data_IF_018780057344
#
_entry.id   IF_018780057344
#
_cell.length_a   1.000
_cell.length_b   1.000
_cell.length_c   1.000
_cell.angle_alpha   90.00
_cell.angle_beta   90.00
_cell.angle_gamma   90.00
#
_symmetry.space_group_name_H-M   'P 1'
#
loop_
_entity.id
_entity.type
_entity.pdbx_description
1 polymer ?
#
# COMPACT_ATOMS: atom_id res chain seq x y z
N UNK A 1 -2.44 -45.77 -13.73
CA UNK A 1 -2.24 -44.49 -14.51
C UNK A 1 -2.33 -43.24 -13.17
N UNK A 2 -2.29 -43.20 -11.43
CA UNK A 2 -2.39 -42.49 -10.82
C UNK A 2 -1.50 -42.13 -10.07
N UNK A 3 -0.51 -40.99 -10.27
CA UNK A 3 0.82 -40.18 -9.60
C UNK A 3 1.02 -38.94 -10.06
N UNK A 4 -0.34 -38.30 -10.88
CA UNK A 4 -0.15 -36.96 -10.94
C UNK A 4 -0.98 -36.22 -9.99
N UNK A 5 -1.37 -35.99 -9.04
CA UNK A 5 -2.65 -35.09 -7.79
C UNK A 5 -1.78 -35.04 -6.87
N UNK A 6 -0.67 -35.77 -6.38
CA UNK A 6 -0.10 -35.19 -4.64
C UNK A 6 0.89 -34.00 -4.89
N UNK A 7 1.07 -33.99 -5.81
CA UNK A 7 2.16 -32.40 -6.02
C UNK A 7 1.86 -30.78 -5.73
N UNK A 8 0.38 -30.68 -6.31
CA UNK A 8 -0.05 -28.99 -6.57
C UNK A 8 -0.25 -28.53 -5.00
N UNK A 9 -0.07 -29.88 -4.02
CA UNK A 9 -0.88 -29.18 -2.47
C UNK A 9 0.28 -28.98 -1.46
N UNK A 10 1.43 -29.43 -2.30
CA UNK A 10 2.78 -29.29 -1.51
C UNK A 10 3.48 -27.43 -1.37
N UNK A 11 2.58 -26.92 -3.02
CA UNK A 11 3.32 -26.20 -3.77
C UNK A 11 2.78 -24.74 -3.17
N UNK A 12 1.63 -24.84 -2.87
CA UNK A 12 1.39 -23.65 -2.25
C UNK A 12 1.71 -23.28 -0.60
N UNK A 13 2.20 -24.02 0.08
CA UNK A 13 2.53 -23.97 1.59
C UNK A 13 4.07 -23.57 1.82
N UNK A 14 4.88 -23.15 0.54
CA UNK A 14 6.52 -22.69 0.25
C UNK A 14 6.31 -21.09 -0.46
N UNK A 15 4.80 -20.63 -0.66
CA UNK A 15 5.19 -19.14 -1.11
C UNK A 15 5.85 -18.94 0.93
N UNK A 16 6.68 -18.00 1.04
CA UNK A 16 6.88 -17.38 2.31
C UNK A 16 6.00 -16.24 2.14
N UNK A 17 5.45 -16.14 3.16
CA UNK A 17 4.26 -14.64 3.85
C UNK A 17 5.67 -13.75 3.71
N UNK A 18 6.16 -13.63 3.27
CA UNK A 18 7.19 -12.10 3.26
C UNK A 18 6.13 -11.23 3.96
N UNK A 19 6.21 -10.98 5.39
CA UNK A 19 5.55 -10.55 6.40
C UNK A 19 6.69 -9.22 6.76
N UNK A 20 6.93 -8.40 5.84
CA UNK A 20 7.69 -7.40 6.42
C UNK A 20 7.24 -6.86 7.69
N UNK A 21 8.05 -7.57 8.70
CA UNK A 21 8.23 -7.04 9.97
C UNK A 21 8.67 -5.47 9.90
N UNK A 22 8.05 -4.63 9.57
CA UNK A 22 8.17 -3.28 9.90
C UNK A 22 8.82 -3.27 11.25
N UNK A 23 10.20 -2.74 11.27
CA UNK A 23 11.01 -3.10 12.50
C UNK A 23 10.40 -1.74 13.67
N UNK A 24 9.59 -2.41 14.53
CA UNK A 24 9.11 -1.12 15.52
C UNK A 24 10.24 0.04 15.86
N UNK A 25 9.91 1.41 15.56
CA UNK A 25 10.99 2.24 15.26
C UNK A 25 11.97 2.58 16.73
N UNK A 26 12.96 2.16 17.24
CA UNK A 26 13.39 2.09 18.49
C UNK A 26 13.71 3.85 19.29
N UNK A 27 13.77 4.62 18.17
CA UNK A 27 13.49 6.02 18.40
C UNK A 27 12.51 6.90 17.32
N UNK A 28 12.27 8.16 18.22
CA UNK A 28 11.48 9.04 17.35
C UNK A 28 12.13 9.40 16.03
N UNK A 29 13.35 9.36 15.97
CA UNK A 29 13.81 9.58 14.87
C UNK A 29 13.98 9.24 13.27
N UNK A 30 13.84 7.75 13.88
CA UNK A 30 13.35 6.54 12.95
C UNK A 30 11.88 6.26 12.82
N UNK A 31 11.00 6.66 13.71
CA UNK A 31 9.73 6.93 13.37
C UNK A 31 9.70 8.00 12.56
N UNK A 32 10.23 9.34 12.78
CA UNK A 32 10.03 10.25 11.60
C UNK A 32 10.39 10.19 10.65
N UNK A 33 11.73 9.17 10.00
CA UNK A 33 12.17 8.92 8.89
C UNK A 33 11.31 8.26 8.18
N UNK A 34 10.48 6.99 8.98
CA UNK A 34 9.92 6.12 8.45
C UNK A 34 8.41 6.71 7.98
N UNK A 35 7.85 7.41 8.58
CA UNK A 35 6.68 8.66 8.55
C UNK A 35 6.95 9.33 7.23
N UNK A 36 8.54 10.02 6.95
CA UNK A 36 8.84 10.73 5.66
C UNK A 36 8.87 9.62 4.65
N UNK A 37 9.08 8.70 4.84
CA UNK A 37 9.00 7.86 3.42
C UNK A 37 7.99 7.15 3.24
N UNK A 38 6.91 7.27 4.55
CA UNK A 38 5.75 6.65 3.95
C UNK A 38 5.21 8.04 3.10
N UNK A 39 4.90 9.19 3.46
CA UNK A 39 4.62 9.86 3.09
C UNK A 39 5.08 10.34 0.94
N UNK A 40 6.86 10.38 1.18
CA UNK A 40 7.35 10.39 0.07
C UNK A 40 6.72 8.99 -0.73
N UNK A 41 5.96 7.75 -0.58
CA UNK A 41 5.94 6.95 -1.58
C UNK A 41 4.47 6.97 -1.65
N UNK A 42 3.69 7.75 -1.00
CA UNK A 42 2.20 8.66 -1.14
C UNK A 42 1.86 9.50 -2.01
N UNK A 43 2.79 10.59 -2.04
CA UNK A 43 3.50 11.84 -3.10
C UNK A 43 3.37 11.11 -4.41
N UNK A 44 4.36 10.03 -4.43
CA UNK A 44 4.87 9.91 -5.95
C UNK A 44 3.99 8.78 -6.48
N UNK A 45 2.91 7.91 -5.38
CA UNK A 45 1.84 7.34 -6.03
C UNK A 45 0.95 8.39 -6.48
N UNK A 46 0.70 9.31 -5.92
CA UNK A 46 -0.25 10.25 -6.19
C UNK A 46 -0.12 11.08 -7.66
N UNK A 47 1.34 11.51 -7.75
CA UNK A 47 1.34 11.93 -9.22
C UNK A 47 1.95 10.75 -9.93
N UNK A 48 1.76 9.25 -9.90
CA UNK A 48 1.38 8.04 -10.77
C UNK A 48 0.15 8.24 -11.25
N UNK A 49 -0.74 8.79 -10.39
CA UNK A 49 -2.46 7.98 -10.59
C UNK A 49 -3.09 9.18 -10.98
N UNK A 50 -2.42 10.74 -10.74
CA UNK A 50 -2.72 12.01 -11.92
C UNK A 50 -2.06 12.08 -13.12
N UNK A 51 -1.17 11.15 -13.51
CA UNK A 51 -0.48 11.36 -14.66
C UNK A 51 -1.00 10.13 -15.57
N UNK A 52 -1.70 9.25 -15.20
CA UNK A 52 -2.18 8.51 -15.94
C UNK A 52 -3.47 8.77 -16.77
N UNK A 53 -3.85 8.00 -17.62
CA UNK A 53 -5.07 8.68 -18.68
C UNK A 53 -7.00 8.13 -17.79
N UNK A 54 -7.67 8.37 -17.95
CA UNK A 54 -8.97 8.17 -17.13
C UNK A 54 -8.78 6.23 -17.41
N UNK A 55 -9.07 5.82 -18.71
CA UNK A 55 -9.32 4.99 -19.10
C UNK A 55 -8.02 3.91 -18.28
N UNK A 56 -7.05 4.03 -17.88
CA UNK A 56 -6.14 3.24 -17.59
C UNK A 56 -6.43 3.38 -16.33
N UNK A 57 -6.91 4.58 -15.40
CA UNK A 57 -7.48 3.95 -14.13
C UNK A 57 -8.93 3.69 -14.01
N UNK A 58 -9.41 3.27 -15.20
CA UNK A 58 -10.67 2.30 -14.85
C UNK A 58 -10.33 0.96 -15.31
N UNK A 59 -9.32 0.51 -15.84
CA UNK A 59 -8.78 -0.74 -15.80
C UNK A 59 -8.24 -1.47 -14.49
N UNK A 60 -8.14 -0.55 -13.31
CA UNK A 60 -7.54 -0.73 -12.17
C UNK A 60 -8.62 -0.50 -10.93
N UNK A 61 -10.11 -0.25 -11.50
CA UNK A 61 -11.09 0.77 -11.11
C UNK A 61 -11.49 1.28 -10.13
N UNK A 62 -10.30 2.25 -10.64
CA UNK A 62 -10.66 3.84 -10.16
C UNK A 62 -10.92 4.98 -11.08
N UNK A 63 -11.76 5.84 -9.71
CA UNK A 63 -12.49 7.18 -10.61
C UNK A 63 -11.34 8.03 -10.11
N UNK A 64 -11.61 9.23 -10.98
CA UNK A 64 -10.51 10.34 -10.60
C UNK A 64 -11.11 11.19 -9.44
N UNK A 65 -12.36 10.75 -9.14
CA UNK A 65 -13.06 11.50 -7.75
C UNK A 65 -12.34 10.71 -6.23
N UNK A 66 -12.29 9.36 -6.85
CA UNK A 66 -11.75 8.45 -5.47
C UNK A 66 -10.30 8.81 -5.12
N UNK A 67 -9.17 9.14 -6.09
CA UNK A 67 -8.18 10.03 -6.05
C UNK A 67 -8.39 11.07 -5.21
N UNK A 68 -8.95 11.70 -5.03
CA UNK A 68 -9.56 13.14 -4.91
C UNK A 68 -9.77 12.80 -3.50
N UNK A 69 -10.73 12.11 -3.13
CA UNK A 69 -11.14 11.90 -1.78
C UNK A 69 -10.27 11.47 -0.67
N UNK A 70 -9.28 10.34 -1.54
CA UNK A 70 -8.56 9.73 -0.73
C UNK A 70 -6.84 10.75 -0.39
N UNK A 71 -6.88 11.34 -1.03
CA UNK A 71 -5.84 12.86 -0.98
C UNK A 71 -6.10 14.36 -0.21
N UNK A 72 -7.63 14.49 -0.33
CA UNK A 72 -8.31 15.52 0.89
C UNK A 72 -8.57 15.17 1.61
N UNK A 73 -9.18 13.71 2.49
CA UNK A 73 -9.21 13.08 3.67
C UNK A 73 -8.50 13.60 4.57
N UNK A 74 -7.52 13.20 3.70
CA UNK A 74 -5.63 12.88 4.62
C UNK A 74 -5.48 14.36 5.09
N UNK A 75 -5.63 15.59 4.58
CA UNK A 75 -5.84 16.99 4.94
C UNK A 75 -6.44 17.51 6.25
N UNK A 76 -7.12 16.42 6.65
CA UNK A 76 -8.94 16.61 8.26
C UNK A 76 -8.73 15.41 9.32
N UNK A 77 -7.57 14.91 9.24
CA UNK A 77 -7.33 13.89 10.43
C UNK A 77 -6.44 14.33 11.31
N UNK A 78 -5.12 15.20 11.45
CA UNK A 78 -3.97 15.50 12.38
C UNK A 78 -4.65 16.43 13.10
N UNK A 79 -5.78 17.11 13.49
CA UNK A 79 -5.52 18.37 14.53
C UNK A 79 -6.75 17.65 15.30
N UNK A 80 -7.10 16.35 15.86
CA UNK A 80 -7.94 16.00 16.66
C UNK A 80 -8.00 14.66 17.56
N UNK A 81 -6.40 14.81 17.68
CA UNK A 81 -6.43 13.35 18.81
C UNK A 81 -5.01 13.61 20.33
N UNK A 82 -5.85 14.92 20.31
CA UNK A 82 -5.25 15.40 21.86
C UNK A 82 -6.25 16.06 22.38
N UNK A 83 -7.07 14.83 23.24
CA UNK A 83 -8.06 15.55 24.49
C UNK A 83 -8.43 13.89 25.12
#
# INVERSE_FOLDING_TARGET
>A
MIKAQHNLRRFIMSIPRRIRRIPQPCNWLSALYQAWLRHRAQSATRKLLWNMSDERLKDIGLARGDIERLYTSDYRDDTLRHR
#
